data_IF_717563240286
#
_entry.id   IF_717563240286
#
_cell.length_a   1.000
_cell.length_b   1.000
_cell.length_c   1.000
_cell.angle_alpha   90.00
_cell.angle_beta   90.00
_cell.angle_gamma   90.00
#
_symmetry.space_group_name_H-M   'P 1'
#
loop_
_entity.id
_entity.type
_entity.pdbx_description
1 polymer ?
#
# COMPACT_ATOMS: atom_id res chain seq x y z
N UNK A 1 -16.29 -9.04 -27.55
CA UNK A 1 -17.40 -8.96 -26.47
C UNK A 1 -17.41 -7.25 -26.58
N UNK A 2 -18.50 -6.79 -26.26
CA UNK A 2 -18.82 -5.59 -25.90
C UNK A 2 -18.14 -4.78 -24.18
N UNK A 3 -17.25 -3.98 -24.23
CA UNK A 3 -17.13 -3.37 -22.80
C UNK A 3 -18.35 -2.97 -22.40
N UNK A 4 -18.53 -3.77 -21.27
CA UNK A 4 -19.81 -2.58 -20.44
C UNK A 4 -19.58 -1.98 -19.32
N UNK A 5 -18.46 -2.49 -18.60
CA UNK A 5 -17.73 -2.04 -17.01
C UNK A 5 -16.34 -2.05 -17.41
N UNK A 6 -15.77 -0.83 -16.80
CA UNK A 6 -14.15 -0.46 -16.74
C UNK A 6 -13.89 -0.07 -15.34
N UNK A 7 -12.51 -0.08 -15.14
CA UNK A 7 -11.54 0.72 -13.99
C UNK A 7 -10.29 0.69 -14.47
N UNK A 8 -9.72 1.69 -14.06
CA UNK A 8 -8.36 2.25 -14.22
C UNK A 8 -7.62 2.69 -12.94
N UNK A 9 -5.92 1.81 -13.16
CA UNK A 9 -4.97 2.95 -12.61
C UNK A 9 -4.75 4.61 -12.77
N UNK A 10 -4.99 5.64 -12.38
CA UNK A 10 -4.57 6.91 -12.26
C UNK A 10 -3.42 7.12 -11.62
N UNK A 11 -2.08 7.59 -11.90
CA UNK A 11 -0.69 8.07 -11.72
C UNK A 11 0.09 8.45 -13.02
N UNK A 12 1.49 9.10 -12.10
CA UNK A 12 2.57 9.40 -13.49
C UNK A 12 3.33 9.27 -12.24
N UNK A 13 4.59 8.53 -13.12
CA UNK A 13 4.45 7.39 -14.26
C UNK A 13 3.50 6.59 -13.89
N UNK A 14 3.23 6.19 -14.68
CA UNK A 14 1.84 4.90 -14.74
C UNK A 14 2.10 3.41 -16.00
N UNK A 15 3.36 3.33 -16.41
CA UNK A 15 3.01 2.63 -17.64
C UNK A 15 3.47 1.38 -17.00
N UNK A 16 4.26 0.87 -15.69
CA UNK A 16 4.96 0.12 -15.22
C UNK A 16 4.13 -0.77 -14.04
N UNK A 17 2.40 0.07 -14.10
CA UNK A 17 1.84 -0.83 -13.08
C UNK A 17 1.23 -2.05 -13.32
N UNK A 18 1.09 -3.31 -12.31
CA UNK A 18 1.02 -4.32 -12.76
C UNK A 18 -0.54 -4.60 -12.54
N UNK A 19 -1.43 -3.06 -11.70
CA UNK A 19 -3.11 -3.31 -11.77
C UNK A 19 -3.78 -4.26 -12.51
N UNK A 20 -3.23 -3.73 -14.37
CA UNK A 20 -3.90 -4.55 -14.96
C UNK A 20 -3.87 -5.53 -15.72
N UNK A 21 -2.67 -6.15 -15.08
CA UNK A 21 -1.90 -7.73 -14.76
C UNK A 21 -3.08 -8.62 -13.84
N UNK A 22 -3.32 -7.89 -11.98
CA UNK A 22 -4.15 -8.59 -11.37
C UNK A 22 -5.20 -8.37 -11.72
N UNK A 23 -6.05 -6.99 -12.03
CA UNK A 23 -7.85 -7.27 -12.09
C UNK A 23 -7.66 -7.99 -13.50
N UNK A 24 -7.16 -7.89 -14.62
CA UNK A 24 -7.26 -8.41 -15.70
C UNK A 24 -7.35 -10.11 -15.43
N UNK A 25 -7.00 -10.84 -14.65
CA UNK A 25 -6.83 -12.25 -13.96
C UNK A 25 -7.94 -12.36 -12.96
N UNK A 26 -8.10 -11.38 -12.66
CA UNK A 26 -9.60 -11.55 -11.29
C UNK A 26 -10.81 -11.39 -12.22
N UNK A 27 -10.84 -10.84 -13.48
CA UNK A 27 -11.83 -10.59 -14.02
C UNK A 27 -12.53 -12.15 -14.76
N UNK A 28 -11.23 -12.58 -15.36
CA UNK A 28 -10.87 -14.08 -16.18
C UNK A 28 -11.45 -15.19 -15.18
N UNK A 29 -10.87 -15.13 -14.01
CA UNK A 29 -11.54 -16.05 -12.88
C UNK A 29 -12.55 -16.07 -11.93
N UNK A 30 -13.29 -15.13 -12.11
CA UNK A 30 -14.61 -14.83 -11.99
C UNK A 30 -15.57 -14.13 -12.57
N UNK A 31 -15.54 -14.92 -13.95
CA UNK A 31 -16.35 -14.72 -15.17
C UNK A 31 -16.55 -13.94 -15.06
N UNK A 32 -16.25 -12.87 -14.95
CA UNK A 32 -16.79 -11.35 -15.29
C UNK A 32 -16.51 -10.79 -17.06
N UNK A 33 -17.31 -11.50 -17.56
CA UNK A 33 -17.24 -10.78 -19.60
C UNK A 33 -17.64 -9.02 -18.90
N UNK A 34 -17.29 -8.69 -19.89
CA UNK A 34 -17.30 -6.70 -20.47
C UNK A 34 -16.45 -5.94 -19.36
N UNK A 35 -15.97 -6.55 -18.50
CA UNK A 35 -15.13 -5.81 -17.63
C UNK A 35 -13.69 -5.71 -18.48
N UNK A 36 -13.26 -4.61 -18.43
CA UNK A 36 -11.50 -4.13 -18.96
C UNK A 36 -11.07 -3.36 -17.44
N UNK A 37 -9.82 -3.49 -17.78
CA UNK A 37 -9.27 -3.24 -16.69
C UNK A 37 -7.75 -2.43 -17.30
N UNK A 38 -7.81 -0.71 -17.45
CA UNK A 38 -6.36 -0.07 -18.59
C UNK A 38 -5.40 1.00 -17.43
N UNK A 39 -4.78 1.62 -17.68
CA UNK A 39 -3.88 2.51 -17.22
C UNK A 39 -4.38 3.91 -17.95
N UNK A 40 -4.26 5.19 -17.10
CA UNK A 40 -4.39 6.34 -17.24
C UNK A 40 -3.53 7.34 -16.69
N UNK A 41 -2.37 8.12 -17.42
CA UNK A 41 -1.71 8.94 -17.50
C UNK A 41 -2.27 10.30 -16.92
N UNK A 42 -1.87 10.13 -15.61
CA UNK A 42 -2.67 11.41 -14.91
C UNK A 42 -1.81 12.04 -13.93
N UNK A 43 -1.33 13.22 -13.81
CA UNK A 43 -1.38 14.75 -12.76
C UNK A 43 -2.19 14.88 -12.09
N UNK A 44 -1.57 15.40 -10.41
CA UNK A 44 -2.81 15.42 -9.35
C UNK A 44 -4.13 16.18 -9.88
N UNK A 45 -3.55 17.51 -10.64
CA UNK A 45 -4.35 18.47 -11.22
C UNK A 45 -5.17 18.32 -12.32
N UNK A 46 -4.94 16.98 -12.65
CA UNK A 46 -6.08 16.31 -14.24
C UNK A 46 -7.71 15.39 -13.51
N UNK A 47 -6.76 14.78 -12.04
CA UNK A 47 -7.89 13.76 -11.56
C UNK A 47 -9.08 14.03 -11.42
N UNK A 48 -9.87 15.58 -11.00
CA UNK A 48 -10.85 15.84 -11.58
C UNK A 48 -11.77 15.57 -12.70
N UNK A 49 -10.93 16.12 -13.34
CA UNK A 49 -11.04 16.19 -15.20
C UNK A 49 -11.42 14.90 -15.74
N UNK A 50 -10.27 14.22 -14.84
CA UNK A 50 -10.29 12.89 -15.53
C UNK A 50 -11.42 11.63 -15.26
N UNK A 51 -11.48 11.92 -13.90
CA UNK A 51 -12.42 10.82 -13.47
C UNK A 51 -14.43 11.51 -13.83
N UNK A 52 -14.24 12.89 -13.87
CA UNK A 52 -15.57 13.41 -14.59
C UNK A 52 -16.24 13.14 -16.09
N UNK A 53 -15.06 13.38 -16.58
CA UNK A 53 -15.21 12.73 -18.12
C UNK A 53 -15.37 11.07 -18.32
N UNK A 54 -14.96 10.59 -17.87
CA UNK A 54 -14.85 9.13 -17.78
C UNK A 54 -15.73 8.19 -18.27
N UNK A 55 -17.24 9.02 -17.99
CA UNK A 55 -18.28 7.98 -18.11
C UNK A 55 -18.83 7.32 -17.79
N UNK A 56 -20.16 6.47 -17.76
CA UNK A 56 -20.92 5.80 -16.95
C UNK A 56 -20.43 4.30 -16.64
N UNK A 57 -19.68 4.06 -17.81
CA UNK A 57 -19.04 2.75 -17.68
C UNK A 57 -18.23 2.24 -16.71
N UNK A 58 -17.50 3.59 -16.33
CA UNK A 58 -16.35 3.15 -14.89
C UNK A 58 -16.98 3.14 -13.34
N UNK A 59 -16.14 2.08 -13.18
CA UNK A 59 -17.08 1.74 -11.76
C UNK A 59 -16.04 1.97 -10.87
N UNK A 60 -14.89 2.16 -10.63
CA UNK A 60 -13.42 2.68 -10.54
C UNK A 60 -12.33 3.08 -10.59
N UNK A 61 -11.86 4.09 -9.76
CA UNK A 61 -9.87 4.16 -10.23
C UNK A 61 -9.18 3.32 -9.02
N UNK A 62 -8.60 2.93 -9.26
CA UNK A 62 -7.00 3.09 -8.41
C UNK A 62 -6.31 4.14 -8.67
N UNK A 63 -5.33 4.69 -7.76
CA UNK A 63 -4.80 6.23 -8.03
C UNK A 63 -3.55 5.56 -7.03
N UNK A 64 -2.57 6.06 -7.64
CA UNK A 64 -0.96 6.28 -7.29
C UNK A 64 -0.64 7.63 -7.25
N UNK A 65 0.69 7.81 -6.86
CA UNK A 65 1.41 8.69 -7.10
C UNK A 65 1.19 9.54 -8.38
N UNK A 66 1.04 10.67 -8.49
CA UNK A 66 0.88 11.64 -7.63
C UNK A 66 -0.46 12.28 -7.43
N UNK A 67 -1.19 11.48 -7.31
CA UNK A 67 -2.92 11.75 -7.41
C UNK A 67 -3.90 11.58 -5.90
N UNK A 68 -2.95 10.65 -5.16
CA UNK A 68 -3.56 10.14 -4.08
C UNK A 68 -4.25 11.36 -2.98
N UNK A 69 -3.66 12.39 -2.79
CA UNK A 69 -3.88 13.04 -2.23
C UNK A 69 -5.15 14.46 -3.14
N UNK A 70 -5.18 14.35 -4.37
CA UNK A 70 -6.36 15.27 -5.05
C UNK A 70 -7.51 13.96 -4.91
N UNK A 71 -7.29 12.66 -5.10
CA UNK A 71 -8.05 11.57 -5.10
C UNK A 71 -9.57 11.56 -3.70
N UNK A 72 -8.46 11.86 -2.55
CA UNK A 72 -9.50 12.45 -1.43
C UNK A 72 -10.10 13.81 -1.12
N UNK A 73 -9.35 14.73 -2.03
CA UNK A 73 -10.28 15.82 -1.86
C UNK A 73 -11.28 15.72 -2.99
N UNK A 74 -11.02 14.82 -4.08
CA UNK A 74 -12.15 15.19 -5.32
C UNK A 74 -13.29 14.48 -4.62
N UNK A 75 -13.51 13.29 -3.79
CA UNK A 75 -14.15 12.24 -3.71
C UNK A 75 -15.76 13.18 -2.88
N UNK A 76 -16.84 12.91 -3.11
CA UNK A 76 -18.08 12.88 -2.50
C UNK A 76 -17.93 12.59 -0.95
N UNK A 77 -17.83 11.15 -0.90
CA UNK A 77 -17.35 10.55 0.48
C UNK A 77 -16.36 10.30 0.82
N UNK A 78 -15.56 10.01 2.19
CA UNK A 78 -14.39 9.50 1.99
C UNK A 78 -14.74 8.59 3.53
N UNK A 79 -14.09 7.37 3.44
CA UNK A 79 -14.12 6.19 4.72
C UNK A 79 -13.32 6.72 5.65
N UNK A 80 -13.39 6.46 6.85
CA UNK A 80 -12.89 6.93 7.70
C UNK A 80 -11.32 6.34 7.76
N UNK A 81 -11.06 5.31 7.11
CA UNK A 81 -9.31 5.30 7.65
C UNK A 81 -8.78 5.97 6.27
N UNK A 82 -9.31 6.21 4.63
CA UNK A 82 -9.10 7.25 4.31
C UNK A 82 -8.44 8.69 4.64
N UNK A 83 -9.59 9.22 5.40
CA UNK A 83 -9.41 10.19 6.14
C UNK A 83 -8.68 10.39 7.65
N UNK A 84 -8.34 9.04 8.07
CA UNK A 84 -7.24 9.40 9.35
C UNK A 84 -5.82 8.91 8.48
N UNK A 85 -5.50 8.62 7.19
CA UNK A 85 -4.15 8.33 6.38
C UNK A 85 -4.31 9.69 6.05
N UNK A 86 -5.33 10.42 5.77
CA UNK A 86 -4.87 11.66 4.74
C UNK A 86 -4.60 11.76 3.30
N UNK A 87 -5.27 10.30 2.59
CA UNK A 87 -4.90 10.41 1.50
C UNK A 87 -5.93 9.08 0.55
N UNK A 88 -6.05 9.06 -0.61
CA UNK A 88 -6.86 7.89 -1.11
C UNK A 88 -5.85 7.27 -2.20
N UNK A 89 -6.13 5.75 -1.84
CA UNK A 89 -6.07 4.84 -3.71
C UNK A 89 -6.92 3.87 -3.85
N UNK A 90 -7.96 4.99 -3.78
CA UNK A 90 -9.05 3.79 -4.50
C UNK A 90 -10.19 5.27 -4.46
N UNK A 91 -10.66 4.94 -5.57
CA UNK A 91 -12.03 5.79 -6.01
C UNK A 91 -12.75 4.76 -6.44
N UNK A 92 -14.61 4.68 -5.51
CA UNK A 92 -15.51 3.90 -5.94
C UNK A 92 -16.29 4.61 -6.88
N UNK A 93 -17.25 4.01 -7.72
CA UNK A 93 -18.57 4.87 -8.07
C UNK A 93 -19.52 4.20 -7.44
N UNK A 94 -20.06 4.79 -6.56
CA UNK A 94 -21.74 4.32 -5.61
C UNK A 94 -22.46 5.42 -5.71
N UNK A 95 -23.84 4.69 -6.00
CA UNK A 95 -25.40 5.11 -6.03
C UNK A 95 -24.80 6.52 -7.33
N UNK A 96 -24.11 6.78 -8.26
CA UNK A 96 -23.17 8.01 -9.12
C UNK A 96 -22.91 8.85 -8.63
N UNK A 97 -22.41 8.70 -7.18
CA UNK A 97 -21.34 9.31 -6.57
C UNK A 97 -19.95 8.69 -6.25
N UNK A 98 -18.75 9.42 -6.21
CA UNK A 98 -17.18 9.25 -5.53
C UNK A 98 -16.91 8.84 -4.72
N UNK A 99 -16.23 8.05 -4.17
CA UNK A 99 -16.06 7.08 -2.47
C UNK A 99 -14.44 7.39 -2.30
N UNK A 100 -14.53 7.56 -1.79
CA UNK A 100 -12.76 7.58 -1.47
C UNK A 100 -12.57 6.65 -0.48
N UNK A 101 -11.48 5.84 -0.65
CA UNK A 101 -10.83 4.61 0.17
C UNK A 101 -9.29 4.68 0.16
N UNK A 102 -8.45 3.75 1.07
CA UNK A 102 -7.13 3.66 1.07
C UNK A 102 -6.99 1.96 1.62
N UNK A 103 -7.07 1.53 0.37
CA UNK A 103 -6.37 0.03 0.26
C UNK A 103 -5.52 -0.53 0.56
N UNK A 104 -4.39 0.32 0.29
CA UNK A 104 -3.19 0.19 0.84
C UNK A 104 -3.28 -0.06 2.18
N UNK A 105 -3.85 -0.32 3.38
CA UNK A 105 -3.96 -0.54 4.79
C UNK A 105 -3.99 -1.98 4.11
N UNK A 106 -5.15 -3.21 4.04
CA UNK A 106 -5.52 -4.10 3.35
C UNK A 106 -4.08 -4.62 3.20
N UNK A 107 -3.47 -3.88 1.63
CA UNK A 107 -2.63 -4.25 1.28
C UNK A 107 -1.20 -4.59 2.36
N UNK A 108 -0.96 -3.72 3.16
CA UNK A 108 0.05 -3.58 4.21
C UNK A 108 -0.69 -4.69 5.00
N UNK A 109 -1.80 -4.94 5.92
CA UNK A 109 -2.44 -6.30 6.62
C UNK A 109 -1.34 -7.57 5.85
N UNK A 110 -2.19 -7.83 4.59
CA UNK A 110 -1.97 -8.89 4.22
C UNK A 110 -0.25 -9.06 4.22
N UNK A 111 0.40 -8.17 3.86
CA UNK A 111 2.51 -8.40 4.01
C UNK A 111 2.64 -8.66 4.85
N UNK A 112 2.21 -8.18 6.39
CA UNK A 112 3.00 -8.36 7.99
C UNK A 112 2.43 -9.56 7.94
N UNK A 113 0.63 -10.26 7.92
CA UNK A 113 0.24 -11.54 8.11
C UNK A 113 1.32 -12.34 7.43
N UNK A 114 1.23 -12.64 5.88
CA UNK A 114 2.50 -13.37 5.13
C UNK A 114 3.36 -13.28 6.19
N UNK A 115 4.19 -12.01 6.27
CA UNK A 115 5.34 -12.37 6.99
C UNK A 115 5.85 -12.66 8.42
N UNK A 116 4.79 -12.42 9.18
CA UNK A 116 4.69 -12.67 10.86
C UNK A 116 4.01 -14.05 11.19
N UNK A 117 3.16 -14.59 9.99
CA UNK A 117 1.99 -15.19 10.18
C UNK A 117 1.09 -15.44 11.47
N UNK A 118 1.19 -15.76 12.95
CA UNK A 118 0.43 -16.20 14.09
C UNK A 118 0.94 -15.41 14.85
N UNK A 119 2.52 -14.52 14.14
CA UNK A 119 2.87 -13.82 15.59
C UNK A 119 2.27 -12.11 15.23
N UNK A 120 2.06 -11.95 16.56
CA UNK A 120 1.46 -10.24 16.58
C UNK A 120 2.64 -9.27 17.06
N UNK A 121 2.94 -8.79 16.31
CA UNK A 121 4.46 -7.66 16.42
C UNK A 121 3.67 -6.69 17.84
N UNK A 122 4.91 -6.31 18.81
CA UNK A 122 4.63 -5.59 19.78
C UNK A 122 5.26 -4.49 19.84
N UNK A 123 5.82 -4.51 18.92
CA UNK A 123 7.11 -3.15 18.60
C UNK A 123 7.40 -3.52 16.98
N UNK A 124 7.43 -1.92 16.48
CA UNK A 124 7.97 -1.94 15.24
C UNK A 124 8.71 -0.87 15.03
N UNK A 125 9.26 -0.91 13.39
CA UNK A 125 10.52 -0.09 13.17
C UNK A 125 9.74 0.28 11.89
N UNK A 126 9.26 1.66 11.98
CA UNK A 126 8.86 1.94 10.34
C UNK A 126 10.10 3.10 9.57
N UNK A 127 10.08 2.63 8.86
CA UNK A 127 11.09 3.47 8.11
C UNK A 127 10.38 3.99 6.56
N UNK A 128 10.55 5.23 6.95
CA UNK A 128 9.98 6.65 6.11
C UNK A 128 8.22 7.04 6.58
N UNK A 129 7.83 8.23 6.24
CA UNK A 129 6.55 9.03 6.98
C UNK A 129 6.35 9.55 5.95
N UNK A 130 5.60 8.99 4.85
CA UNK A 130 5.20 9.50 3.80
C UNK A 130 3.74 8.68 3.64
N UNK A 131 2.34 8.89 2.63
CA UNK A 131 1.43 8.41 2.30
C UNK A 131 1.24 6.50 2.72
N UNK A 132 2.65 5.87 2.38
CA UNK A 132 2.32 4.59 2.58
C UNK A 132 3.29 3.82 4.06
N UNK A 133 3.57 5.06 4.36
CA UNK A 133 4.03 4.57 5.86
C UNK A 133 3.03 4.90 6.67
N UNK A 134 1.69 5.79 6.79
CA UNK A 134 0.74 6.13 7.26
C UNK A 134 -0.33 4.72 7.24
N UNK A 135 -0.03 4.11 6.17
CA UNK A 135 -0.68 3.10 5.51
C UNK A 135 -0.05 2.03 6.03
N UNK A 136 0.84 1.44 6.16
CA UNK A 136 1.72 0.50 7.20
C UNK A 136 1.37 0.87 8.41
N UNK A 137 1.44 2.07 9.11
CA UNK A 137 1.41 2.87 10.34
C UNK A 137 -0.33 1.74 10.88
N UNK A 138 -1.26 2.34 10.34
CA UNK A 138 -2.69 1.93 10.61
C UNK A 138 -2.85 -0.17 10.49
N UNK A 139 -2.37 -0.61 9.59
CA UNK A 139 -1.63 -2.23 9.31
C UNK A 139 -1.03 -2.61 11.15
N UNK A 140 -0.03 -1.52 11.20
CA UNK A 140 0.79 -1.85 12.72
C UNK A 140 -0.37 -2.15 13.89
N UNK A 141 -0.94 -1.32 13.20
CA UNK A 141 -2.43 -1.16 15.09
C UNK A 141 -3.19 -1.48 14.86
N UNK A 142 -3.99 -2.54 13.97
CA UNK A 142 -5.09 -3.17 13.72
C UNK A 142 -4.41 -4.54 14.46
N UNK A 143 -2.90 -4.74 13.48
CA UNK A 143 -2.26 -5.95 14.65
C UNK A 143 -2.05 -5.94 15.79
N UNK A 144 -2.61 -4.93 16.51
CA UNK A 144 -2.18 -4.68 18.15
C UNK A 144 -1.07 -4.43 18.41
N UNK A 145 0.07 -3.70 17.39
CA UNK A 145 1.10 -3.19 17.52
C UNK A 145 1.48 -1.97 18.96
N UNK A 146 2.16 -2.21 20.12
CA UNK A 146 1.76 -1.39 20.98
C UNK A 146 3.17 -0.36 20.92
N UNK A 147 4.07 -0.32 20.49
CA UNK A 147 5.32 0.98 19.94
C UNK A 147 5.77 0.44 18.62
N UNK A 148 5.69 1.81 18.12
CA UNK A 148 6.23 2.46 17.00
C UNK A 148 7.14 3.11 16.64
N UNK A 149 8.93 2.83 16.37
CA UNK A 149 9.67 3.88 16.09
C UNK A 149 9.86 4.09 14.63
N UNK A 150 9.26 5.65 14.55
CA UNK A 150 9.13 5.50 12.82
C UNK A 150 10.90 6.27 12.94
N UNK A 151 12.06 5.82 11.63
CA UNK A 151 12.78 6.43 11.36
C UNK A 151 12.29 7.14 9.99
N UNK A 152 12.95 8.65 10.42
CA UNK A 152 12.71 9.60 8.94
C UNK A 152 13.81 10.73 8.64
N UNK A 153 13.98 11.00 7.86
CA UNK A 153 14.79 12.23 7.73
C UNK A 153 14.72 13.50 8.69
N UNK A 154 13.27 14.04 9.03
CA UNK A 154 12.64 14.85 9.82
C UNK A 154 11.62 14.47 10.37
N UNK A 155 11.51 14.91 11.74
CA UNK A 155 10.45 14.68 12.60
C UNK A 155 9.30 14.95 11.89
N UNK A 156 8.08 14.15 11.98
CA UNK A 156 6.63 14.34 11.81
C UNK A 156 5.58 13.54 12.79
N UNK A 157 6.14 13.46 13.94
CA UNK A 157 5.54 13.13 15.12
C UNK A 157 4.32 13.77 14.87
N UNK A 158 4.15 14.92 14.58
CA UNK A 158 2.47 15.55 14.55
C UNK A 158 1.47 15.25 13.73
N UNK A 159 1.92 14.33 12.49
CA UNK A 159 1.18 14.20 11.65
C UNK A 159 0.59 12.44 11.61
N UNK A 160 1.08 11.72 12.73
CA UNK A 160 1.06 10.73 13.19
C UNK A 160 -0.13 10.54 14.72
N UNK A 161 -0.58 11.44 15.31
CA UNK A 161 -1.37 11.56 16.26
C UNK A 161 -2.61 10.88 15.98
N UNK A 162 -2.98 10.85 15.12
CA UNK A 162 -4.71 10.47 15.32
C UNK A 162 -4.00 8.78 14.74
N UNK A 163 -3.44 8.65 13.33
CA UNK A 163 -2.83 7.38 13.37
C UNK A 163 -2.66 6.76 15.15
N UNK A 164 -1.76 7.33 15.61
CA UNK A 164 -1.13 6.55 17.04
C UNK A 164 -2.26 6.38 17.84
N UNK A 165 -3.02 6.23 17.76
CA UNK A 165 -4.47 6.41 18.80
C UNK A 165 -3.75 4.32 18.97
N UNK A 166 -3.60 4.58 20.98
CA UNK A 166 -3.09 3.43 21.32
C UNK A 166 -2.09 2.61 21.24
N UNK A 167 -1.08 3.38 20.29
CA UNK A 167 0.40 2.95 20.37
C UNK A 167 1.20 4.17 21.25
N UNK A 168 2.35 3.61 21.60
CA UNK A 168 3.41 4.40 21.78
C UNK A 168 4.50 5.00 20.67
N UNK A 169 4.41 5.74 19.88
CA UNK A 169 5.35 6.27 18.80
C UNK A 169 6.34 7.30 19.25
N UNK A 170 7.27 6.70 18.84
CA UNK A 170 8.92 7.28 18.85
C UNK A 170 9.60 7.85 17.47
N UNK A 171 10.45 9.13 17.25
CA UNK A 171 10.78 9.16 16.30
C UNK A 171 12.26 9.48 16.48
N UNK A 172 13.33 9.03 15.44
CA UNK A 172 14.71 8.92 15.24
C UNK A 172 14.92 9.50 13.76
N UNK A 173 15.88 9.90 13.16
CA UNK A 173 16.51 10.22 12.34
C UNK A 173 18.00 8.54 11.96
N UNK A 174 17.87 8.68 11.09
CA UNK A 174 19.16 7.84 10.54
C UNK A 174 20.55 7.65 10.76
N UNK A 175 20.48 9.19 11.99
CA UNK A 175 22.35 8.95 12.81
C UNK A 175 21.73 8.47 14.19
N UNK A 176 20.69 7.99 14.21
CA UNK A 176 20.66 6.98 15.98
C UNK A 176 21.59 6.00 15.89
N UNK A 177 20.96 5.33 16.38
CA UNK A 177 21.96 3.60 16.85
C UNK A 177 20.79 2.62 16.09
N UNK A 178 20.43 2.44 15.04
CA UNK A 178 20.00 1.69 14.39
C UNK A 178 20.19 0.50 14.83
N UNK A 179 20.67 -0.12 14.24
CA UNK A 179 21.39 -1.71 14.99
C UNK A 179 20.43 -1.76 16.11
N UNK A 180 20.60 -0.81 17.65
CA UNK A 180 19.80 -1.61 18.35
C UNK A 180 18.17 -1.08 18.49
N UNK A 181 17.77 -0.41 17.83
CA UNK A 181 16.28 0.14 17.63
C UNK A 181 15.44 -1.14 16.95
N UNK A 182 16.41 -1.68 15.47
CA UNK A 182 15.81 -2.80 14.97
C UNK A 182 15.82 -4.20 15.84
N UNK A 183 17.05 -4.44 16.74
CA UNK A 183 16.96 -5.34 17.38
C UNK A 183 15.85 -5.42 18.43
N UNK A 184 15.24 -4.71 19.13
CA UNK A 184 14.36 -4.79 20.29
C UNK A 184 13.07 -4.75 18.88
N UNK A 185 12.87 -4.62 17.97
CA UNK A 185 11.97 -5.12 16.94
C UNK A 185 10.93 -6.43 16.64
N UNK A 186 9.99 -6.73 16.66
CA UNK A 186 9.22 -7.45 16.53
C UNK A 186 9.26 -7.94 14.84
N UNK A 187 9.06 -6.69 13.74
CA UNK A 187 8.96 -6.78 12.66
C UNK A 187 9.78 -4.93 11.85
N UNK A 188 10.74 -4.95 11.24
CA UNK A 188 11.10 -3.71 10.49
C UNK A 188 10.01 -3.33 9.15
N UNK A 189 9.29 -2.28 8.95
CA UNK A 189 8.69 -1.91 7.60
C UNK A 189 9.29 -0.94 6.99
N UNK A 190 9.88 -0.94 6.09
CA UNK A 190 10.08 -0.13 5.02
C UNK A 190 9.66 0.47 3.79
N UNK A 191 9.34 2.10 3.55
CA UNK A 191 8.39 2.58 3.08
C UNK A 191 9.58 3.44 2.06
N UNK A 192 10.54 3.53 1.67
CA UNK A 192 11.51 4.73 1.14
C UNK A 192 12.18 3.73 0.24
N UNK A 193 12.40 4.46 -0.90
CA UNK A 193 13.16 3.83 -2.05
C UNK A 193 14.52 3.18 -1.80
N UNK A 194 14.63 1.68 -2.42
CA UNK A 194 15.61 1.34 -1.77
C UNK A 194 17.05 1.43 -1.45
N UNK A 195 17.60 2.44 -2.73
CA UNK A 195 18.62 3.68 -2.44
C UNK A 195 18.78 3.92 -1.19
N UNK A 196 17.86 4.87 -0.45
CA UNK A 196 17.64 5.42 0.65
C UNK A 196 18.57 4.34 2.12
N UNK A 197 18.24 3.32 1.57
CA UNK A 197 18.52 2.03 2.92
C UNK A 197 20.01 1.45 2.56
N UNK A 198 20.30 1.42 1.41
CA UNK A 198 21.69 0.98 0.98
C UNK A 198 22.85 0.95 1.87
N UNK A 199 22.85 2.29 2.73
CA UNK A 199 23.73 2.26 3.91
C UNK A 199 23.61 2.22 5.00
N UNK A 200 21.95 2.18 5.51
CA UNK A 200 21.50 1.86 6.57
C UNK A 200 21.13 -0.22 6.52
N UNK A 201 21.53 -0.55 5.20
CA UNK A 201 20.66 -2.32 5.48
C UNK A 201 21.47 -3.20 6.42
N UNK A 202 22.82 -3.09 6.76
CA UNK A 202 23.36 -3.35 8.01
C UNK A 202 22.88 -3.73 9.21
N UNK A 203 22.61 -2.24 9.95
CA UNK A 203 21.88 -1.61 10.95
C UNK A 203 20.18 -2.38 10.98
N UNK A 204 19.61 -1.92 9.91
CA UNK A 204 18.37 -2.19 10.13
C UNK A 204 17.85 -3.84 10.11
N UNK A 205 18.84 -4.55 9.16
CA UNK A 205 19.21 -6.01 9.06
C UNK A 205 18.37 -7.23 9.84
N UNK A 206 17.93 -6.76 11.34
CA UNK A 206 18.27 -7.43 12.75
C UNK A 206 16.34 -7.81 12.95
N UNK A 207 15.99 -7.67 12.04
CA UNK A 207 14.16 -8.33 12.27
C UNK A 207 14.09 -9.00 11.02
N UNK A 208 12.37 -9.58 11.63
CA UNK A 208 11.64 -9.79 9.90
C UNK A 208 11.56 -8.44 9.51
N UNK A 209 11.37 -8.48 8.17
CA UNK A 209 11.43 -7.58 7.04
C UNK A 209 10.00 -7.35 6.17
N UNK A 210 9.25 -5.93 6.27
CA UNK A 210 8.61 -5.82 5.14
C UNK A 210 9.29 -4.70 4.57
N UNK A 211 9.19 -5.07 3.02
CA UNK A 211 9.86 -4.08 2.52
C UNK A 211 8.72 -3.68 0.84
N UNK A 212 8.37 -2.49 1.22
CA UNK A 212 6.79 -2.45 0.36
C UNK A 212 7.55 -2.01 -1.23
N UNK A 213 8.83 -2.09 -1.61
CA UNK A 213 9.50 -1.91 -2.76
C UNK A 213 9.54 -3.33 -3.24
N UNK A 214 9.26 -3.72 -4.97
CA UNK A 214 9.02 -4.81 -5.83
C UNK A 214 9.82 -4.87 -6.95
N UNK A 215 10.45 -3.80 -7.28
CA UNK A 215 11.59 -3.34 -8.39
C UNK A 215 12.35 -2.13 -8.20
N UNK A 216 13.45 -2.54 -8.10
CA UNK A 216 14.24 -3.57 -8.12
C UNK A 216 13.93 -4.67 -6.61
N UNK A 217 14.06 -6.25 -6.74
CA UNK A 217 13.80 -6.90 -5.53
C UNK A 217 14.98 -8.24 -5.93
N UNK A 218 15.39 -8.65 -5.11
CA UNK A 218 15.58 -8.10 -3.29
C UNK A 218 16.40 -6.92 -3.20
N UNK A 219 15.60 -6.13 -2.06
CA UNK A 219 15.97 -4.75 -2.23
C UNK A 219 17.79 -4.97 -1.12
N UNK A 220 18.92 -3.86 -0.95
CA UNK A 220 19.72 -4.17 -0.17
C UNK A 220 19.56 -4.70 1.24
N UNK A 221 18.52 -3.86 1.74
CA UNK A 221 17.43 -3.97 3.36
C UNK A 221 16.83 -5.74 3.32
N UNK A 222 16.05 -6.06 2.59
CA UNK A 222 15.76 -7.89 2.61
C UNK A 222 16.68 -9.02 2.15
N UNK A 223 17.71 -8.34 1.09
CA UNK A 223 19.51 -9.19 1.70
C UNK A 223 19.70 -9.41 3.13
N UNK A 224 19.85 -8.10 3.38
CA UNK A 224 20.64 -8.09 4.51
C UNK A 224 19.69 -8.98 6.10
N UNK A 225 18.39 -8.95 6.21
CA UNK A 225 18.00 -9.43 7.05
C UNK A 225 18.05 -11.03 6.75
N UNK A 226 17.70 -11.40 5.56
CA UNK A 226 17.40 -12.92 4.84
C UNK A 226 18.87 -13.12 5.24
N UNK A 227 20.24 -12.67 4.98
CA UNK A 227 21.52 -13.40 5.40
C UNK A 227 21.89 -13.35 7.14
N UNK A 228 20.63 -12.48 7.76
CA UNK A 228 20.71 -12.87 9.67
C UNK A 228 19.78 -13.60 9.86
N UNK A 229 19.35 -14.73 8.81
CA UNK A 229 18.11 -15.71 9.08
C UNK A 229 17.23 -15.13 9.39
N UNK A 230 16.49 -13.73 8.68
CA UNK A 230 15.03 -13.73 9.17
C UNK A 230 14.07 -13.46 8.15
N UNK A 231 12.82 -13.34 7.89
CA UNK A 231 11.68 -13.87 7.10
C UNK A 231 12.00 -12.46 6.26
N UNK A 232 11.94 -12.21 5.22
CA UNK A 232 10.99 -10.61 3.80
C UNK A 232 10.15 -10.92 3.46
N UNK A 233 9.55 -10.32 3.19
CA UNK A 233 8.26 -10.18 2.65
C UNK A 233 8.32 -8.36 1.32
N UNK A 234 8.38 -8.73 0.43
CA UNK A 234 8.24 -7.74 -0.97
C UNK A 234 7.15 -7.51 -1.40
N UNK A 235 7.01 -5.91 -1.70
CA UNK A 235 5.49 -5.38 -1.82
C UNK A 235 4.85 -5.65 -2.83
N UNK A 236 4.91 -6.77 -3.51
CA UNK A 236 4.33 -7.62 -4.41
C UNK A 236 3.04 -8.36 -3.55
N UNK A 237 3.40 -8.91 -2.07
CA UNK A 237 2.32 -9.47 -1.40
C UNK A 237 1.27 -8.08 -0.84
N UNK A 238 2.00 -6.39 -0.73
CA UNK A 238 1.42 -5.81 -0.37
C UNK A 238 0.27 -5.23 -1.71
N UNK A 239 0.87 -5.16 -3.20
CA UNK A 239 -0.04 -4.99 -4.36
C UNK A 239 -1.00 -5.57 -4.70
N UNK A 240 -1.12 -7.22 -3.86
CA UNK A 240 -1.97 -7.57 -4.24
C UNK A 240 -3.06 -7.45 -3.21
N UNK A 241 -2.61 -7.56 -2.28
CA UNK A 241 -3.44 -6.97 -0.96
C UNK A 241 -4.52 -6.09 -1.20
N UNK A 242 -4.09 -4.72 -2.19
CA UNK A 242 -5.02 -3.57 -2.14
C UNK A 242 -5.55 -3.92 -3.46
N UNK A 243 -5.10 -4.69 -4.22
CA UNK A 243 -6.01 -4.96 -5.28
C UNK A 243 -7.27 -6.25 -5.15
N UNK A 244 -7.14 -6.81 -4.23
CA UNK A 244 -8.33 -7.94 -3.66
C UNK A 244 -9.32 -6.70 -3.41
N UNK A 245 -9.08 -5.99 -2.29
CA UNK A 245 -10.09 -4.71 -1.86
C UNK A 245 -10.70 -3.29 -3.09
N UNK A 246 -9.88 -3.93 -3.88
CA UNK A 246 -9.93 -2.87 -4.64
C UNK A 246 -11.00 -3.53 -5.88
N UNK A 247 -10.59 -4.99 -6.34
CA UNK A 247 -11.57 -5.88 -7.22
C UNK A 247 -12.70 -5.90 -6.55
N UNK A 248 -13.18 -6.27 -5.34
CA UNK A 248 -14.60 -6.05 -4.18
C UNK A 248 -15.16 -4.97 -4.13
N UNK A 249 -14.29 -3.61 -4.25
CA UNK A 249 -14.98 -2.69 -4.02
C UNK A 249 -15.56 -2.56 -5.91
N UNK A 250 -14.92 -2.44 -6.76
CA UNK A 250 -15.63 -1.98 -7.83
C UNK A 250 -16.24 -3.08 -8.35
N UNK A 251 -16.48 -4.64 -8.49
CA UNK A 251 -17.09 -5.24 -9.21
C UNK A 251 -18.40 -5.61 -8.34
N UNK A 252 -18.25 -5.81 -6.66
CA UNK A 252 -19.42 -6.06 -5.69
C UNK A 252 -19.11 -7.92 -5.43
N UNK A 253 -18.02 -8.10 -6.14
CA UNK A 253 -17.79 -10.14 -6.24
C UNK A 253 -16.67 -9.99 -5.83
N UNK A 254 -16.24 -11.12 -4.54
CA UNK A 254 -15.17 -11.67 -3.66
C UNK A 254 -14.04 -11.81 -4.81
N UNK A 255 -13.20 -11.35 -4.09
CA UNK A 255 -11.83 -11.27 -5.13
C UNK A 255 -11.40 -12.74 -5.29
N UNK A 256 -11.08 -13.16 -6.56
CA UNK A 256 -10.49 -14.72 -6.87
C UNK A 256 -8.82 -14.58 -6.23
N UNK A 257 -8.72 -14.43 -5.45
CA UNK A 257 -7.35 -13.92 -4.91
C UNK A 257 -6.09 -15.09 -5.24
N UNK A 258 -6.19 -16.20 -5.61
CA UNK A 258 -5.19 -17.17 -5.44
C UNK A 258 -4.93 -16.46 -7.45
N UNK A 259 -6.04 -16.60 -8.00
CA UNK A 259 -5.51 -16.29 -9.38
C UNK A 259 -4.92 -14.68 -9.53
N UNK A 260 -5.43 -13.92 -8.96
CA UNK A 260 -4.69 -12.36 -8.96
C UNK A 260 -3.16 -12.62 -8.73
N UNK A 261 -3.11 -13.61 -7.60
CA UNK A 261 -1.95 -13.61 -6.99
C UNK A 261 -1.06 -13.97 -7.80
N UNK A 262 -1.54 -15.08 -8.90
CA UNK A 262 -0.21 -16.13 -9.18
C UNK A 262 -0.08 -15.57 -10.45
N UNK A 263 -1.01 -14.30 -11.42
CA UNK A 263 -0.31 -13.90 -12.38
C UNK A 263 0.57 -12.64 -12.39
N UNK A 264 0.83 -12.28 -11.07
CA UNK A 264 2.24 -11.57 -10.44
C UNK A 264 3.75 -12.43 -10.53
N UNK A 265 3.58 -13.87 -10.98
CA UNK A 265 4.41 -14.50 -11.08
C UNK A 265 5.07 -14.78 -12.70
N UNK A 266 3.63 -14.78 -13.74
CA UNK A 266 3.91 -14.65 -14.84
C UNK A 266 4.88 -13.56 -15.42
#
# INVERSE_FOLDING_TARGET
>A
MEITHRAAVLGSPIAHSLSPVLHGAGYEAAGLEGWEYTRILCQAEELSRVVRESGETYRGFSVTMPCKFAALDFADEVTERAQQIGSANTLTRVDGHWRADNTDCEGALVALRELLGHTLPKRAVLVGAGGTARAVMWALRELGCEQVTVVNRSDRAAEYVELAQGMDVSFCTYDADLESVALQADVVASTVPADVLKQHADQLGHAPVFDVIYNPWPTPLAIRAASNGYPVVGGLSMLAGQSYAQFEQFTGVEAPREAMREALSR
#
